data_IF_947948551266
#
_entry.id   IF_947948551266
#
_cell.length_a   1.000
_cell.length_b   1.000
_cell.length_c   1.000
_cell.angle_alpha   90.00
_cell.angle_beta   90.00
_cell.angle_gamma   90.00
#
_symmetry.space_group_name_H-M   'P 1'
#
loop_
_entity.id
_entity.type
_entity.pdbx_description
1 polymer ?
#
# COMPACT_ATOMS: atom_id res chain seq x y z
N UNK A 1 18.57 7.31 -0.23
CA UNK A 1 19.65 7.71 0.54
C UNK A 1 20.09 9.43 0.46
N UNK A 2 18.71 10.09 1.39
CA UNK A 2 19.12 11.29 1.89
C UNK A 2 18.78 11.51 3.34
N UNK A 3 20.32 11.26 4.43
CA UNK A 3 20.11 11.10 5.64
C UNK A 3 20.03 12.48 6.01
N UNK A 4 18.92 12.67 6.68
CA UNK A 4 17.40 13.86 7.10
C UNK A 4 19.44 14.39 7.80
N UNK A 5 19.78 15.51 7.27
CA UNK A 5 20.68 16.44 7.57
C UNK A 5 20.49 16.77 9.19
N UNK A 6 19.27 17.52 9.65
CA UNK A 6 19.51 17.53 11.13
C UNK A 6 19.36 16.46 11.98
N UNK A 7 19.25 15.23 11.59
CA UNK A 7 19.10 14.20 12.35
C UNK A 7 20.62 13.51 12.30
N UNK A 8 21.86 13.43 11.57
CA UNK A 8 22.91 14.09 12.10
C UNK A 8 23.34 15.14 12.56
N UNK A 9 23.37 16.04 12.43
CA UNK A 9 23.96 17.45 13.27
C UNK A 9 23.14 17.25 14.78
N UNK A 10 22.08 16.43 15.12
CA UNK A 10 21.37 16.05 16.52
C UNK A 10 22.51 15.29 16.47
N UNK A 11 23.01 14.35 16.22
CA UNK A 11 24.07 12.96 16.54
C UNK A 11 25.23 13.85 16.99
N UNK A 12 26.19 14.20 15.95
CA UNK A 12 27.26 14.85 16.09
C UNK A 12 27.28 16.19 17.61
N UNK A 13 26.04 16.93 17.39
CA UNK A 13 25.87 17.91 18.75
C UNK A 13 24.64 17.48 19.24
N UNK A 14 24.89 17.21 20.24
CA UNK A 14 23.08 16.78 21.00
C UNK A 14 23.18 17.56 21.64
N UNK A 15 23.97 18.42 22.20
CA UNK A 15 23.81 19.85 23.00
C UNK A 15 23.31 21.20 22.34
N UNK A 16 23.13 20.79 20.70
CA UNK A 16 22.83 22.13 20.16
C UNK A 16 21.94 23.20 20.45
N UNK A 17 21.40 24.13 20.50
CA UNK A 17 20.57 25.01 20.62
C UNK A 17 20.21 26.00 19.26
N UNK A 18 19.51 25.80 18.63
CA UNK A 18 19.50 26.23 17.08
C UNK A 18 18.12 27.32 17.46
N UNK A 19 18.19 28.90 17.03
CA UNK A 19 17.41 29.89 17.11
C UNK A 19 16.86 29.83 15.72
N UNK A 20 15.68 29.79 15.74
CA UNK A 20 14.89 30.67 14.32
C UNK A 20 13.82 31.21 14.77
N UNK A 21 13.80 31.87 13.20
CA UNK A 21 12.44 32.86 13.34
C UNK A 21 11.06 31.69 13.18
N UNK A 22 10.15 31.97 14.29
CA UNK A 22 8.24 31.53 14.40
C UNK A 22 8.13 31.29 13.12
N UNK A 23 7.92 31.98 12.18
CA UNK A 23 7.60 31.77 10.80
C UNK A 23 8.29 30.87 9.92
N UNK A 24 9.78 30.71 9.99
CA UNK A 24 10.39 29.89 9.22
C UNK A 24 10.15 28.18 10.05
N UNK A 25 9.78 28.07 11.39
CA UNK A 25 9.22 27.10 12.26
C UNK A 25 7.92 26.26 11.54
N UNK A 26 6.98 27.34 11.26
CA UNK A 26 5.59 27.13 10.75
C UNK A 26 5.51 26.49 9.30
N UNK A 27 6.63 27.70 8.45
CA UNK A 27 6.76 26.77 6.91
C UNK A 27 7.19 25.80 6.81
N UNK A 28 8.49 25.08 7.98
CA UNK A 28 9.09 23.76 7.91
C UNK A 28 7.98 22.69 7.90
N UNK A 29 7.10 22.80 9.18
CA UNK A 29 6.11 22.54 9.63
C UNK A 29 4.92 22.14 8.47
N UNK A 30 4.55 23.36 8.20
CA UNK A 30 3.31 22.92 6.88
C UNK A 30 3.91 22.31 5.85
N UNK A 31 5.55 22.23 5.30
CA UNK A 31 6.06 21.64 4.54
C UNK A 31 6.17 20.00 4.29
N UNK A 32 6.27 19.64 6.03
CA UNK A 32 6.39 18.21 6.58
C UNK A 32 4.92 17.64 6.36
N UNK A 33 3.86 18.30 6.71
CA UNK A 33 2.91 18.13 6.69
C UNK A 33 1.88 17.93 5.20
N UNK A 34 2.39 18.59 4.61
CA UNK A 34 1.94 18.63 3.35
C UNK A 34 2.80 17.40 2.64
N UNK A 35 3.93 16.87 2.61
CA UNK A 35 5.17 16.08 1.92
C UNK A 35 4.16 14.98 2.23
N UNK A 36 3.92 14.60 3.83
CA UNK A 36 3.71 13.22 4.43
C UNK A 36 2.05 13.27 3.96
N UNK A 37 1.24 14.29 3.72
CA UNK A 37 -0.17 14.24 3.43
C UNK A 37 0.10 13.54 1.76
N UNK A 38 0.83 14.32 0.67
CA UNK A 38 0.92 13.65 -0.22
C UNK A 38 1.68 12.62 -0.48
N UNK A 39 2.46 11.78 0.07
CA UNK A 39 2.97 10.75 0.66
C UNK A 39 1.39 9.42 0.66
N UNK A 40 1.09 9.93 1.74
CA UNK A 40 -0.37 9.45 2.37
C UNK A 40 -1.19 9.01 1.30
N UNK A 41 -1.33 10.06 0.52
CA UNK A 41 -2.68 10.13 -0.85
C UNK A 41 -2.12 8.94 -2.07
N UNK A 42 -0.91 9.41 -2.06
CA UNK A 42 -0.22 8.37 -2.99
C UNK A 42 -0.63 6.75 -2.87
N UNK A 43 -0.27 6.44 -1.49
CA UNK A 43 -0.25 5.38 -0.77
C UNK A 43 -1.80 4.68 -1.20
N UNK A 44 -2.80 5.77 -1.09
CA UNK A 44 -4.09 5.65 -0.94
C UNK A 44 -4.55 5.40 -2.63
N UNK A 45 -3.77 6.11 -3.41
CA UNK A 45 -4.64 6.36 -4.77
C UNK A 45 -4.09 4.71 -5.14
N UNK A 46 -3.12 4.80 -5.05
CA UNK A 46 -2.03 2.85 -5.46
C UNK A 46 -2.79 2.33 -4.42
N UNK A 47 -3.62 2.15 -3.39
CA UNK A 47 -4.33 1.02 -2.87
C UNK A 47 -5.87 1.54 -3.56
N UNK A 48 -6.08 2.10 -4.19
CA UNK A 48 -7.57 2.38 -4.49
C UNK A 48 -7.86 1.75 -6.31
N UNK A 49 -6.43 1.72 -6.75
CA UNK A 49 -6.48 1.33 -8.07
C UNK A 49 -6.77 0.31 -8.38
N UNK A 50 -8.20 -0.81 -8.34
CA UNK A 50 -8.65 -2.53 -8.28
C UNK A 50 -7.60 -2.45 -9.65
N UNK A 51 -6.83 -3.30 -9.09
CA UNK A 51 -6.36 -4.19 -10.44
C UNK A 51 -6.57 -5.51 -11.24
N UNK A 52 -6.26 -5.65 -12.05
CA UNK A 52 -7.02 -7.18 -12.46
C UNK A 52 -6.23 -8.32 -12.70
N UNK A 53 -5.02 -9.04 -11.62
CA UNK A 53 -4.64 -10.04 -12.00
C UNK A 53 -5.02 -11.13 -13.02
N UNK A 54 -3.84 -11.92 -14.24
CA UNK A 54 -4.38 -13.22 -14.44
C UNK A 54 -4.39 -14.37 -13.88
N UNK A 55 -5.32 -15.48 -13.84
CA UNK A 55 -5.05 -17.09 -13.15
C UNK A 55 -3.82 -17.57 -12.52
N UNK A 56 -2.71 -17.13 -13.25
CA UNK A 56 -1.47 -17.62 -13.24
C UNK A 56 -0.88 -16.52 -12.20
N UNK A 57 -1.31 -15.11 -12.68
CA UNK A 57 -0.67 -14.35 -11.10
C UNK A 57 -1.42 -14.47 -9.52
N UNK A 58 -2.38 -14.71 -9.73
CA UNK A 58 -3.03 -15.21 -8.34
C UNK A 58 -2.95 -16.24 -8.00
N UNK A 59 -2.81 -17.72 -8.89
CA UNK A 59 -1.87 -18.72 -8.03
C UNK A 59 -0.62 -18.53 -7.57
N UNK A 60 0.32 -17.55 -8.31
CA UNK A 60 1.50 -17.21 -7.40
C UNK A 60 0.95 -17.09 -6.17
N UNK A 61 0.31 -15.29 -6.32
CA UNK A 61 0.02 -14.68 -5.02
C UNK A 61 -0.12 -15.12 -4.11
N UNK A 62 -1.19 -16.26 -4.11
CA UNK A 62 -2.23 -17.07 -3.20
C UNK A 62 -1.18 -18.71 -2.72
N UNK A 63 -0.37 -18.79 -3.59
CA UNK A 63 0.68 -19.81 -3.47
C UNK A 63 -0.43 -21.28 -3.84
N UNK A 64 -1.28 -21.13 -4.44
CA UNK A 64 -2.44 -22.80 -4.78
C UNK A 64 -2.58 -22.49 -6.63
N UNK A 65 -2.35 -23.76 -6.65
CA UNK A 65 -2.55 -24.32 -7.98
C UNK A 65 -3.65 -23.45 -9.01
N UNK A 66 -3.54 -23.99 -10.09
CA UNK A 66 -4.75 -23.01 -10.93
C UNK A 66 -6.24 -23.72 -10.80
N UNK A 67 -6.20 -25.32 -10.43
CA UNK A 67 -7.29 -26.50 -10.41
C UNK A 67 -7.70 -25.92 -8.99
N UNK A 68 -6.98 -25.42 -7.81
CA UNK A 68 -7.52 -24.79 -6.82
C UNK A 68 -8.54 -23.53 -7.31
N UNK A 69 -8.25 -22.98 -7.85
CA UNK A 69 -8.78 -21.59 -8.73
C UNK A 69 -10.21 -21.94 -9.48
N UNK A 70 -9.80 -23.03 -10.43
CA UNK A 70 -10.95 -23.58 -10.72
C UNK A 70 -12.55 -23.69 -9.99
N UNK A 71 -11.73 -24.81 -8.88
CA UNK A 71 -12.89 -25.35 -7.81
C UNK A 71 -13.46 -24.18 -7.11
N UNK A 72 -12.14 -23.22 -6.82
CA UNK A 72 -12.84 -22.17 -5.75
C UNK A 72 -14.11 -20.99 -6.50
N UNK A 73 -13.87 -20.91 -8.06
CA UNK A 73 -14.69 -20.64 -8.88
C UNK A 73 -15.87 -21.52 -8.85
N UNK A 74 -15.92 -22.42 -9.15
CA UNK A 74 -17.07 -23.42 -8.94
C UNK A 74 -17.95 -23.07 -7.64
N UNK A 75 -17.14 -23.11 -6.36
CA UNK A 75 -17.61 -23.29 -5.02
C UNK A 75 -18.24 -21.71 -4.65
N UNK A 76 -18.11 -20.63 -5.70
CA UNK A 76 -18.45 -19.16 -5.43
C UNK A 76 -17.53 -18.36 -4.39
N UNK A 77 -16.13 -19.26 -4.23
CA UNK A 77 -15.65 -18.69 -3.18
C UNK A 77 -14.02 -17.46 -3.74
N UNK A 78 -14.12 -17.83 -5.12
CA UNK A 78 -12.86 -16.67 -5.34
C UNK A 78 -13.86 -17.04 -6.96
N UNK A 79 -14.72 -15.92 -7.26
CA UNK A 79 -15.37 -15.36 -8.55
C UNK A 79 -14.12 -14.93 -9.66
N UNK A 80 -13.88 -15.41 -10.95
CA UNK A 80 -13.27 -14.74 -12.31
C UNK A 80 -14.42 -13.78 -12.55
N UNK A 81 -13.70 -12.60 -12.86
CA UNK A 81 -14.50 -12.35 -14.25
C UNK A 81 -13.83 -11.47 -15.47
N UNK A 82 -14.43 -11.25 -16.48
CA UNK A 82 -14.12 -10.87 -17.95
C UNK A 82 -13.60 -9.34 -17.99
N UNK A 83 -12.04 -9.36 -18.04
CA UNK A 83 -11.87 -8.71 -18.78
C UNK A 83 -11.45 -8.21 -20.10
N UNK A 84 -11.99 -7.81 -20.98
CA UNK A 84 -11.21 -8.01 -22.38
C UNK A 84 -11.60 -9.92 -23.13
N UNK A 85 -12.42 -9.99 -22.92
CA UNK A 85 -12.44 -11.46 -23.08
C UNK A 85 -11.27 -12.46 -22.28
N UNK A 86 -10.68 -12.04 -21.18
CA UNK A 86 -9.71 -12.89 -20.60
C UNK A 86 -10.20 -13.00 -18.87
N UNK A 87 -10.16 -14.08 -18.31
CA UNK A 87 -10.70 -14.28 -16.79
C UNK A 87 -9.27 -13.33 -16.52
N UNK A 88 -9.92 -13.14 -15.47
CA UNK A 88 -9.07 -12.10 -14.38
C UNK A 88 -10.16 -12.11 -12.70
N UNK A 89 -9.34 -11.94 -11.94
CA UNK A 89 -9.70 -11.54 -10.43
C UNK A 89 -9.39 -10.15 -10.52
N UNK A 90 -10.19 -10.01 -9.03
CA UNK A 90 -9.95 -8.66 -8.22
C UNK A 90 -9.03 -8.56 -7.50
N UNK A 91 -7.96 -7.97 -7.37
CA UNK A 91 -6.89 -7.54 -6.31
C UNK A 91 -7.69 -7.26 -5.27
N UNK A 92 -9.12 -6.73 -5.01
CA UNK A 92 -9.64 -6.94 -3.65
C UNK A 92 -10.43 -8.03 -2.87
N UNK A 93 -10.80 -9.04 -3.76
CA UNK A 93 -11.00 -9.92 -3.54
C UNK A 93 -10.04 -11.00 -3.00
N UNK A 94 -8.83 -10.59 -3.67
CA UNK A 94 -7.42 -11.41 -3.40
C UNK A 94 -6.84 -11.52 -1.93
N UNK A 95 -6.91 -9.81 -1.81
CA UNK A 95 -6.20 -9.01 -0.84
C UNK A 95 -6.80 -9.57 0.67
N UNK A 96 -8.51 -9.74 0.56
CA UNK A 96 -9.71 -9.78 1.42
C UNK A 96 -9.00 -11.62 1.86
N UNK A 97 -8.61 -12.77 1.37
CA UNK A 97 -8.86 -14.04 1.09
C UNK A 97 -7.18 -13.87 2.13
N UNK A 98 -6.10 -13.00 1.54
CA UNK A 98 -5.09 -12.73 2.22
C UNK A 98 -4.71 -12.24 3.44
N UNK A 99 -6.11 -11.20 3.83
CA UNK A 99 -6.07 -10.89 5.06
C UNK A 99 -6.50 -11.48 5.87
N UNK A 100 -6.95 -12.72 5.69
CA UNK A 100 -7.86 -13.41 6.44
C UNK A 100 -8.70 -13.39 7.04
N UNK A 101 -9.98 -13.53 6.49
CA UNK A 101 -11.19 -14.08 7.39
C UNK A 101 -11.83 -13.02 8.02
N UNK A 102 -11.04 -11.93 8.94
CA UNK A 102 -11.83 -11.48 10.20
C UNK A 102 -12.48 -10.01 9.93
N UNK A 103 -13.79 -10.81 9.91
CA UNK A 103 -14.76 -10.37 9.69
C UNK A 103 -16.28 -11.44 10.70
N UNK A 104 -16.02 -11.52 11.55
CA UNK A 104 -16.83 -11.65 12.82
C UNK A 104 -16.12 -12.73 14.12
N UNK A 105 -16.01 -11.55 14.78
CA UNK A 105 -15.99 -12.33 16.06
C UNK A 105 -17.34 -11.61 17.11
#
# INVERSE_FOLDING_TARGET
>A
MESNKLLSLAKECPNVIISIAVSDLIEANEALIRKTKAELEQLITDANTETYPSPDQVAKILGVDKSTLWRWAKSKYLIPIEVGGKRRYRMSDINRILEGGSVGK
#
